data_IF_676110074799
#
_entry.id   IF_676110074799
#
_cell.length_a   1.000
_cell.length_b   1.000
_cell.length_c   1.000
_cell.angle_alpha   90.00
_cell.angle_beta   90.00
_cell.angle_gamma   90.00
#
_symmetry.space_group_name_H-M   'P 1'
#
loop_
_entity.id
_entity.type
_entity.pdbx_description
1 polymer ?
#
# COMPACT_ATOMS: atom_id res chain seq x y z
N UNK A 1 14.21 59.29 23.52
CA UNK A 1 13.93 58.90 21.98
C UNK A 1 15.46 57.58 22.05
N UNK A 2 15.32 56.07 21.81
CA UNK A 2 14.16 55.47 21.09
C UNK A 2 15.07 54.22 22.14
N UNK A 3 13.91 53.12 22.66
CA UNK A 3 14.41 52.49 23.23
C UNK A 3 14.35 50.99 21.79
N UNK A 4 15.11 50.73 21.79
CA UNK A 4 15.74 49.18 20.54
C UNK A 4 15.06 47.66 21.03
N UNK A 5 13.94 47.65 20.43
CA UNK A 5 13.45 46.25 20.63
C UNK A 5 13.64 45.49 19.41
N UNK A 6 14.50 44.89 19.81
CA UNK A 6 14.52 43.72 19.02
C UNK A 6 13.96 42.41 18.88
N UNK A 7 13.15 41.93 18.06
CA UNK A 7 12.27 40.67 17.50
C UNK A 7 12.40 39.51 17.44
N UNK A 8 13.18 38.69 18.00
CA UNK A 8 13.62 37.59 17.33
C UNK A 8 12.13 36.58 17.42
N UNK A 9 12.54 36.25 15.53
CA UNK A 9 11.92 35.38 14.72
C UNK A 9 12.28 34.02 15.34
N UNK A 10 11.31 33.11 16.11
CA UNK A 10 11.89 31.86 15.88
C UNK A 10 11.21 31.07 14.70
N UNK A 11 12.05 30.88 13.81
CA UNK A 11 11.44 29.83 13.07
C UNK A 11 11.72 28.23 13.60
N UNK A 12 9.98 28.07 14.04
CA UNK A 12 9.94 26.84 14.06
C UNK A 12 10.33 25.64 12.59
N UNK A 13 11.10 24.93 12.66
CA UNK A 13 11.37 23.89 11.76
C UNK A 13 10.39 23.17 12.05
N UNK A 14 9.06 22.55 11.12
CA UNK A 14 8.80 21.28 11.48
C UNK A 14 9.10 20.01 10.85
N UNK A 15 9.76 19.30 11.91
CA UNK A 15 10.89 17.97 11.90
C UNK A 15 9.26 17.30 11.00
N UNK A 16 9.30 16.97 9.70
CA UNK A 16 8.55 15.96 8.93
C UNK A 16 9.65 14.25 9.74
N UNK A 17 9.02 13.94 10.50
CA UNK A 17 9.79 12.57 11.38
C UNK A 17 9.28 11.67 10.29
N UNK A 18 10.69 11.60 8.94
CA UNK A 18 10.67 9.89 8.69
C UNK A 18 10.13 9.25 9.19
N UNK A 19 9.01 8.40 8.93
CA UNK A 19 8.48 6.88 9.56
C UNK A 19 9.92 5.87 9.38
N UNK A 20 10.77 5.46 9.82
CA UNK A 20 11.68 4.62 9.55
C UNK A 20 11.16 3.00 8.74
N UNK A 21 9.76 3.26 9.01
CA UNK A 21 9.45 1.69 8.61
C UNK A 21 9.24 2.02 7.17
N UNK A 22 8.89 3.61 6.56
CA UNK A 22 8.37 3.74 5.46
C UNK A 22 8.94 4.02 4.15
N UNK A 23 8.75 3.51 2.58
CA UNK A 23 9.54 3.63 1.78
C UNK A 23 9.28 3.01 0.50
N UNK A 24 10.42 3.55 -0.62
CA UNK A 24 9.99 3.11 -1.54
C UNK A 24 10.49 1.90 -1.65
N UNK A 25 10.29 0.21 -1.94
CA UNK A 25 10.41 -1.15 -2.41
C UNK A 25 10.76 -1.29 -3.72
N UNK A 26 11.70 -2.51 -3.59
CA UNK A 26 11.51 -3.12 -5.42
C UNK A 26 10.92 -3.95 -5.27
N UNK A 27 9.82 -3.94 -5.90
CA UNK A 27 8.77 -5.31 -6.58
C UNK A 27 9.35 -5.62 -7.97
N UNK A 28 9.60 -6.95 -7.84
CA UNK A 28 10.02 -7.76 -9.22
C UNK A 28 8.85 -7.78 -9.86
N UNK A 29 8.64 -8.57 -10.91
CA UNK A 29 7.48 -9.08 -11.56
C UNK A 29 7.85 -10.13 -12.39
N UNK A 30 7.07 -11.04 -12.38
CA UNK A 30 6.78 -12.33 -13.49
C UNK A 30 5.36 -12.35 -14.04
N UNK A 31 5.40 -12.31 -15.17
CA UNK A 31 3.31 -12.69 -15.88
C UNK A 31 3.49 -13.99 -15.54
N UNK A 32 2.17 -14.05 -15.08
CA UNK A 32 1.29 -15.44 -14.91
C UNK A 32 0.88 -15.46 -16.18
N UNK A 33 0.59 -16.68 -16.85
CA UNK A 33 -0.54 -17.42 -17.65
C UNK A 33 -1.56 -18.18 -16.81
N UNK A 34 -2.60 -17.65 -16.94
CA UNK A 34 -3.70 -18.14 -16.24
C UNK A 34 -3.94 -19.71 -16.18
N UNK A 35 -3.77 -20.12 -17.62
CA UNK A 35 -3.78 -21.67 -17.67
C UNK A 35 -2.61 -22.41 -18.27
N UNK A 36 -0.94 -22.73 -17.61
CA UNK A 36 -0.26 -22.85 -17.98
C UNK A 36 0.33 -23.90 -19.02
N UNK A 37 0.07 -24.95 -19.41
CA UNK A 37 -0.58 -25.75 -20.48
C UNK A 37 -1.32 -24.89 -21.59
N UNK A 38 -1.65 -24.17 -21.69
CA UNK A 38 -2.41 -23.26 -22.69
C UNK A 38 -2.39 -21.95 -22.42
N UNK A 39 -1.56 -21.39 -22.83
CA UNK A 39 -1.28 -19.60 -22.51
C UNK A 39 -1.90 -18.84 -23.21
N UNK A 40 -1.83 -18.86 -24.24
CA UNK A 40 -2.75 -18.33 -25.42
C UNK A 40 -4.29 -18.33 -24.76
N UNK A 41 -5.00 -19.13 -24.12
CA UNK A 41 -6.50 -19.14 -23.67
C UNK A 41 -6.32 -18.21 -22.67
N UNK A 42 -7.31 -17.09 -23.02
CA UNK A 42 -7.67 -16.21 -21.74
C UNK A 42 -8.80 -16.23 -21.62
N UNK A 43 -9.70 -16.48 -22.22
CA UNK A 43 -11.66 -16.71 -21.96
C UNK A 43 -11.69 -17.38 -20.59
N UNK A 44 -12.42 -16.72 -19.84
CA UNK A 44 -12.85 -17.16 -18.63
C UNK A 44 -14.58 -17.16 -18.29
N UNK A 45 -15.66 -18.56 -18.97
CA UNK A 45 -16.65 -17.83 -19.31
C UNK A 45 -16.86 -16.58 -20.05
N UNK A 46 -17.53 -15.52 -19.44
CA UNK A 46 -17.83 -14.25 -20.02
C UNK A 46 -16.40 -13.26 -19.38
N UNK A 47 -15.57 -13.96 -19.13
CA UNK A 47 -14.53 -12.95 -18.28
C UNK A 47 -13.24 -13.35 -18.96
N UNK A 48 -12.42 -11.98 -19.91
CA UNK A 48 -11.01 -12.15 -20.12
C UNK A 48 -10.30 -12.09 -19.47
N UNK A 49 -9.25 -13.05 -18.91
CA UNK A 49 -8.11 -12.82 -18.41
C UNK A 49 -7.02 -11.40 -18.87
N UNK A 50 -6.77 -10.52 -18.32
CA UNK A 50 -6.16 -9.43 -18.26
C UNK A 50 -4.78 -9.11 -17.75
N UNK A 51 -4.33 -10.72 -17.30
CA UNK A 51 -2.85 -10.72 -16.84
C UNK A 51 -2.85 -11.36 -15.75
N UNK A 52 -1.46 -11.04 -14.67
CA UNK A 52 -1.42 -11.66 -13.63
C UNK A 52 0.27 -11.50 -13.24
N UNK A 53 0.79 -12.02 -12.04
CA UNK A 53 1.77 -11.20 -11.72
C UNK A 53 2.10 -11.83 -10.73
N UNK A 54 3.47 -12.77 -10.74
CA UNK A 54 3.94 -13.26 -9.12
C UNK A 54 4.78 -11.79 -8.73
N UNK A 55 4.73 -11.63 -7.63
CA UNK A 55 6.02 -10.66 -7.28
C UNK A 55 6.41 -11.07 -5.88
N UNK A 56 7.78 -10.40 -6.16
CA UNK A 56 8.99 -10.69 -5.36
C UNK A 56 9.91 -9.43 -5.30
N UNK A 57 10.41 -9.95 -3.81
CA UNK A 57 11.08 -8.45 -3.05
C UNK A 57 12.20 -8.69 -2.17
N UNK A 58 13.38 -8.35 -2.54
CA UNK A 58 14.40 -8.55 -1.32
C UNK A 58 13.92 -7.89 0.37
N UNK A 59 13.13 -6.91 -0.15
CA UNK A 59 12.88 -6.24 1.42
C UNK A 59 11.92 -7.03 2.09
N UNK A 60 12.59 -7.41 3.55
CA UNK A 60 11.91 -8.68 4.47
C UNK A 60 10.72 -8.02 5.00
N UNK A 61 10.41 -6.90 4.82
CA UNK A 61 8.96 -6.35 5.52
C UNK A 61 8.26 -7.05 4.31
N UNK A 62 8.03 -7.15 3.01
CA UNK A 62 7.15 -7.57 1.67
C UNK A 62 6.98 -9.13 2.28
N UNK A 63 5.21 -9.37 1.78
CA UNK A 63 4.57 -10.35 2.24
C UNK A 63 3.70 -10.47 3.06
N UNK A 64 3.00 -11.41 2.73
CA UNK A 64 1.43 -11.57 3.16
C UNK A 64 0.43 -10.53 3.18
N UNK A 65 0.70 -10.53 1.97
CA UNK A 65 -0.63 -10.05 1.24
C UNK A 65 -1.92 -9.96 1.27
N UNK A 66 -2.86 -10.04 2.19
CA UNK A 66 -4.29 -10.35 2.47
C UNK A 66 -5.83 -9.63 1.90
N UNK A 67 -5.40 -8.28 1.53
CA UNK A 67 -6.43 -7.48 0.67
C UNK A 67 -6.16 -6.94 -0.27
N UNK A 68 -6.71 -6.01 -1.35
CA UNK A 68 -6.23 -5.06 -1.81
C UNK A 68 -7.53 -4.37 -2.08
N UNK A 69 -7.55 -3.28 -3.04
CA UNK A 69 -8.20 -2.43 -3.51
C UNK A 69 -7.24 -1.80 -5.00
N UNK A 70 -8.50 -1.26 -6.11
CA UNK A 70 -7.60 -0.92 -7.14
C UNK A 70 -8.39 0.41 -7.24
N UNK A 71 -7.96 1.76 -7.70
CA UNK A 71 -9.02 2.79 -8.35
C UNK A 71 -7.64 3.55 -9.05
N UNK A 72 -8.47 3.75 -10.16
CA UNK A 72 -7.72 4.65 -11.06
C UNK A 72 -5.95 4.00 -11.72
N UNK A 73 -5.81 2.95 -11.85
CA UNK A 73 -5.07 1.98 -12.16
C UNK A 73 -3.78 1.95 -10.79
N UNK A 74 -4.12 2.29 -9.97
CA UNK A 74 -3.62 2.68 -8.80
C UNK A 74 -3.85 1.64 -7.56
N UNK A 75 -2.84 0.26 -7.00
CA UNK A 75 -3.09 -0.61 -6.04
C UNK A 75 -2.56 -0.05 -4.76
N UNK A 76 -3.93 -0.59 -3.85
CA UNK A 76 -3.61 -0.30 -2.05
C UNK A 76 -3.95 -1.67 -1.58
N UNK A 77 -2.35 -1.80 -1.10
CA UNK A 77 -2.78 -3.49 -0.81
C UNK A 77 -2.53 -3.70 0.91
N UNK A 78 -2.62 -4.58 1.64
CA UNK A 78 -2.85 -4.71 3.30
C UNK A 78 -2.09 -6.11 3.56
N UNK A 79 -0.57 -6.48 4.35
CA UNK A 79 -0.32 -7.35 4.69
C UNK A 79 -0.87 -7.86 5.69
N UNK A 80 -0.86 -9.27 6.58
CA UNK A 80 -0.75 -9.40 7.55
C UNK A 80 -0.14 -9.20 8.50
N UNK A 81 1.21 -8.59 8.31
CA UNK A 81 2.08 -7.95 9.18
C UNK A 81 2.23 -6.74 9.44
N UNK A 82 0.62 -6.01 8.88
CA UNK A 82 0.56 -4.80 9.49
C UNK A 82 1.32 -3.81 8.68
N UNK A 83 1.04 -4.21 7.49
CA UNK A 83 1.73 -3.18 5.79
C UNK A 83 0.32 -2.70 5.14
N UNK A 84 0.94 -1.78 4.71
CA UNK A 84 0.50 -0.74 3.31
C UNK A 84 1.54 -1.10 2.25
N UNK A 85 0.89 -1.26 0.74
CA UNK A 85 1.54 -1.33 -0.15
C UNK A 85 0.42 -0.36 -1.06
N UNK A 86 1.30 0.79 -1.78
CA UNK A 86 0.94 0.66 -3.00
C UNK A 86 2.03 1.01 -3.80
N UNK A 87 1.37 0.69 -5.57
CA UNK A 87 1.89 0.45 -6.82
C UNK A 87 0.70 1.26 -8.04
N UNK A 88 1.68 1.30 -9.03
CA UNK A 88 0.89 1.83 -10.23
C UNK A 88 0.86 0.26 -11.30
N UNK A 89 -0.30 -0.38 -11.77
CA UNK A 89 -0.46 -1.19 -12.27
C UNK A 89 0.18 -0.48 -13.37
N UNK A 90 0.98 -1.50 -14.42
CA UNK A 90 1.36 -1.17 -15.22
C UNK A 90 0.92 -1.98 -16.68
N UNK A 91 0.52 -1.86 -17.90
CA UNK A 91 -0.45 -2.07 -19.08
C UNK A 91 0.31 -1.53 -20.07
N UNK A 92 0.19 -2.89 -21.10
CA UNK A 92 0.66 -2.86 -22.64
C UNK A 92 -0.72 -1.98 -23.68
N UNK A 93 -0.26 -1.96 -24.83
CA UNK A 93 -1.25 -0.93 -25.44
C UNK A 93 -1.92 -1.90 -25.77
N UNK A 94 -2.43 -3.25 -25.83
CA UNK A 94 -3.23 -4.04 -25.70
C UNK A 94 -4.05 -4.40 -24.41
N UNK A 95 -4.03 -3.52 -23.02
CA UNK A 95 -4.49 -3.13 -21.91
C UNK A 95 -4.08 -4.55 -21.24
N UNK A 96 -2.92 -5.30 -21.09
CA UNK A 96 -2.56 -6.42 -20.50
C UNK A 96 -1.97 -6.08 -19.27
N UNK A 97 -2.34 -6.43 -18.09
CA UNK A 97 -0.60 -6.01 -16.77
C UNK A 97 0.49 -7.03 -17.54
N UNK A 98 1.01 -5.93 -17.06
CA UNK A 98 3.01 -6.12 -17.44
C UNK A 98 3.21 -6.29 -16.26
N UNK A 99 2.97 -5.80 -15.18
CA UNK A 99 3.93 -5.11 -14.23
C UNK A 99 3.61 -4.25 -12.97
N UNK A 100 4.34 -3.71 -12.21
CA UNK A 100 4.22 -2.55 -10.56
C UNK A 100 4.80 -1.89 -11.26
N UNK A 101 4.60 -0.41 -10.88
CA UNK A 101 5.85 0.59 -10.38
C UNK A 101 5.23 1.46 -9.28
N UNK A 102 6.15 1.95 -8.90
CA UNK A 102 6.61 3.30 -8.32
C UNK A 102 5.94 2.54 -6.48
N UNK A 103 6.43 1.12 -6.27
CA UNK A 103 5.95 0.79 -4.91
C UNK A 103 6.31 1.39 -4.04
N UNK A 104 5.28 1.57 -2.89
CA UNK A 104 5.51 2.00 -1.62
C UNK A 104 5.05 1.21 -0.45
N UNK A 105 5.95 0.86 0.17
CA UNK A 105 5.36 0.31 1.66
C UNK A 105 5.67 0.74 3.05
N UNK A 106 4.77 1.10 3.86
CA UNK A 106 4.77 1.27 5.22
C UNK A 106 4.46 0.82 6.22
N UNK A 107 4.80 1.18 7.68
CA UNK A 107 3.47 0.35 8.64
C UNK A 107 2.50 0.60 8.93
N UNK A 108 1.01 0.70 9.12
CA UNK A 108 -0.19 0.76 9.82
C UNK A 108 0.58 0.76 11.13
N UNK A 109 -0.14 2.20 11.46
CA UNK A 109 0.15 3.08 12.62
C UNK A 109 -1.10 2.55 13.49
N UNK A 110 -0.99 2.49 15.09
CA UNK A 110 -2.05 2.56 16.10
C UNK A 110 -2.74 4.40 16.26
N UNK A 111 -3.36 4.86 16.56
CA UNK A 111 -3.66 6.21 16.93
C UNK A 111 -2.66 6.68 17.95
N UNK A 112 -1.54 6.42 18.12
CA UNK A 112 -0.15 6.89 18.94
C UNK A 112 1.09 7.29 17.76
N UNK A 113 0.99 6.78 16.88
CA UNK A 113 1.48 6.55 15.69
C UNK A 113 2.79 5.69 16.04
N UNK A 114 2.29 4.49 16.48
CA UNK A 114 3.50 3.72 16.38
C UNK A 114 2.72 2.27 15.62
N UNK A 115 3.81 1.61 15.18
CA UNK A 115 3.38 0.09 14.27
C UNK A 115 2.87 -0.74 15.06
N UNK A 116 1.75 -1.19 14.21
CA UNK A 116 0.67 -2.27 14.76
C UNK A 116 1.94 -3.57 14.74
N UNK A 117 1.81 -4.47 16.08
CA UNK A 117 2.63 -5.47 16.20
C UNK A 117 2.55 -6.52 17.12
N UNK A 118 3.14 -7.95 16.58
CA UNK A 118 1.87 -8.87 17.38
C UNK A 118 0.57 -9.16 16.76
N UNK A 119 -0.09 -9.89 18.06
CA UNK A 119 -1.47 -9.68 18.00
C UNK A 119 -2.52 -8.89 17.51
N UNK A 120 -2.21 -7.64 17.32
CA UNK A 120 -2.42 -6.21 16.65
C UNK A 120 -2.10 -6.01 14.97
N UNK A 121 -1.17 -6.78 14.61
CA UNK A 121 -0.82 -7.08 13.19
C UNK A 121 -1.48 -7.52 11.95
N UNK A 122 -2.53 -8.52 12.48
CA UNK A 122 -2.95 -9.14 11.67
C UNK A 122 -4.06 -8.78 10.93
N UNK A 123 -3.74 -8.16 9.62
CA UNK A 123 -4.86 -7.04 8.76
C UNK A 123 -4.92 -7.80 7.90
N UNK A 124 -6.72 -8.59 7.48
CA UNK A 124 -7.19 -9.55 6.60
C UNK A 124 -8.29 -8.62 5.87
N UNK A 125 -9.17 -7.17 5.92
CA UNK A 125 -9.82 -6.89 4.70
C UNK A 125 -9.57 -5.64 4.87
N UNK A 126 -10.35 -5.18 4.07
CA UNK A 126 -9.80 -3.82 3.36
C UNK A 126 -11.10 -3.57 2.46
N UNK A 127 -11.77 -2.20 3.01
CA UNK A 127 -12.66 -1.96 1.99
C UNK A 127 -12.94 0.16 2.12
N UNK A 128 -12.64 0.43 1.20
CA UNK A 128 -13.04 2.12 0.82
C UNK A 128 -14.54 2.53 1.39
N UNK A 129 -14.13 3.51 2.25
CA UNK A 129 -15.46 4.44 3.01
C UNK A 129 -15.52 5.82 2.38
N UNK A 130 -14.55 5.79 1.37
CA UNK A 130 -14.44 7.38 0.43
C UNK A 130 -13.50 8.57 1.09
N UNK A 131 -12.95 9.21 -0.06
CA UNK A 131 -12.53 10.77 0.77
C UNK A 131 -10.98 9.89 1.41
N UNK A 132 -10.12 9.13 0.54
CA UNK A 132 -9.00 8.63 1.16
C UNK A 132 -9.57 7.53 2.60
N UNK A 133 -10.75 7.56 3.00
CA UNK A 133 -10.80 6.49 3.98
C UNK A 133 -11.16 5.34 3.98
N UNK A 134 -10.23 3.85 5.01
CA UNK A 134 -10.29 3.08 5.02
C UNK A 134 -10.70 2.40 5.78
N UNK A 135 -11.99 0.84 5.65
CA UNK A 135 -11.80 -0.14 6.89
C UNK A 135 -11.02 -0.82 6.92
N UNK A 136 -10.46 -1.28 8.11
CA UNK A 136 -9.55 -2.52 7.68
C UNK A 136 -9.79 -3.67 9.34
N UNK A 137 -9.90 -4.55 8.81
CA UNK A 137 -10.57 -5.80 9.84
C UNK A 137 -9.25 -6.75 10.21
N UNK A 138 -9.26 -7.08 11.43
CA UNK A 138 -8.07 -7.75 12.41
C UNK A 138 -8.53 -9.09 12.88
N UNK A 139 -8.04 -10.25 12.42
CA UNK A 139 -8.33 -11.80 12.97
C UNK A 139 -8.10 -12.04 14.49
N UNK A 140 -6.65 -11.29 15.00
CA UNK A 140 -5.98 -12.25 16.02
C UNK A 140 -6.94 -10.78 17.37
N UNK A 141 -6.10 -9.07 17.19
CA UNK A 141 -7.43 -8.87 17.92
C UNK A 141 -8.80 -8.28 17.01
N UNK A 142 -9.58 -9.32 17.22
CA UNK A 142 -10.88 -8.92 16.19
C UNK A 142 -11.50 -7.97 16.66
N UNK A 143 -11.29 -6.62 15.37
CA UNK A 143 -11.72 -5.12 15.05
C UNK A 143 -11.88 -4.93 13.88
N UNK A 144 -12.29 -3.95 13.45
CA UNK A 144 -12.42 -2.65 12.43
C UNK A 144 -12.00 -1.05 12.92
N UNK A 145 -10.44 -1.33 12.15
CA UNK A 145 -9.85 0.09 12.39
C UNK A 145 -10.78 1.00 11.13
N UNK A 146 -10.50 2.65 11.74
CA UNK A 146 -10.29 3.24 10.58
C UNK A 146 -9.40 4.00 10.42
N UNK A 147 -8.89 3.77 9.01
CA UNK A 147 -7.29 4.73 8.74
C UNK A 147 -7.90 5.44 7.42
N UNK A 148 -7.12 7.03 7.84
CA UNK A 148 -7.30 8.12 6.98
C UNK A 148 -6.01 8.27 6.13
N UNK A 149 -6.04 7.72 4.81
CA UNK A 149 -4.82 7.75 3.95
C UNK A 149 -4.93 8.82 3.17
N UNK A 150 -3.52 10.14 3.27
CA UNK A 150 -3.52 11.09 2.73
C UNK A 150 -2.87 10.52 1.11
N UNK A 151 -3.82 10.57 0.04
CA UNK A 151 -3.24 10.80 -1.05
C UNK A 151 -1.78 11.89 -1.14
N UNK A 152 -0.74 11.20 -1.53
CA UNK A 152 0.57 11.79 -1.21
C UNK A 152 0.86 12.86 -2.47
#
# INVERSE_FOLDING_TARGET
MRYLTGFAALLLLAACTSDPGAGPILIETEKVALYPDTPERLDVGALEYRGGLVLTSPDQRFGGLSAMEIEDGRLLAISDSAYWLTAHLEFDDAGMLTGLSQAFYAPMLDAEGKHLTGDFADAEGLAPLGNGAFAVSFERELRIDRYDLSPD
#
